data_IF_621365331365
#
_entry.id   IF_621365331365
#
_cell.length_a   1.000
_cell.length_b   1.000
_cell.length_c   1.000
_cell.angle_alpha   90.00
_cell.angle_beta   90.00
_cell.angle_gamma   90.00
#
_symmetry.space_group_name_H-M   'P 1'
#
loop_
_entity.id
_entity.type
_entity.pdbx_description
1 polymer ?
#
# COMPACT_ATOMS: atom_id res chain seq x y z
N UNK A 1 -9.36 9.27 5.54
CA UNK A 1 -8.04 9.50 6.43
C UNK A 1 -7.51 10.88 6.04
N UNK A 2 -7.03 11.83 6.70
CA UNK A 2 -5.96 12.57 6.37
C UNK A 2 -5.29 12.94 7.32
N UNK A 3 -4.04 13.00 6.61
CA UNK A 3 -2.61 13.34 8.02
C UNK A 3 -2.18 14.51 7.35
N UNK A 4 -2.01 15.50 8.22
CA UNK A 4 -1.35 16.32 8.38
C UNK A 4 0.05 16.41 9.21
N UNK A 5 1.43 16.35 8.04
CA UNK A 5 2.58 16.19 8.76
C UNK A 5 3.05 17.17 8.68
N UNK A 6 2.56 18.32 9.21
CA UNK A 6 3.04 19.90 9.67
C UNK A 6 3.00 20.64 11.33
N UNK A 7 3.42 21.35 11.47
CA UNK A 7 3.27 21.87 12.98
C UNK A 7 2.11 22.83 13.43
N UNK A 8 1.30 22.75 11.49
CA UNK A 8 0.32 24.44 11.61
C UNK A 8 -0.81 23.36 11.56
N UNK A 9 -2.37 24.08 11.83
CA UNK A 9 -3.31 23.43 11.49
C UNK A 9 -3.57 23.73 9.68
N UNK A 10 -4.44 22.70 9.28
CA UNK A 10 -5.26 22.34 8.28
C UNK A 10 -6.90 22.63 7.94
N UNK A 11 -7.26 23.92 7.82
CA UNK A 11 -8.45 23.80 7.70
C UNK A 11 -9.33 23.68 6.08
N UNK A 12 -10.32 22.57 6.62
CA UNK A 12 -10.80 21.88 5.25
C UNK A 12 -12.33 22.49 5.31
N UNK A 13 -12.95 23.01 4.54
CA UNK A 13 -14.59 23.33 4.36
C UNK A 13 -14.79 22.72 3.61
N UNK A 14 -16.37 22.91 3.58
CA UNK A 14 -17.87 22.18 2.79
C UNK A 14 -17.01 22.49 1.18
N UNK A 15 -16.61 21.55 0.41
CA UNK A 15 -16.30 21.73 -1.02
C UNK A 15 -15.11 21.40 -0.93
N UNK A 16 -14.20 21.34 -0.44
CA UNK A 16 -12.86 21.22 -1.01
C UNK A 16 -12.67 20.20 -1.23
N UNK A 17 -11.60 20.24 -2.07
CA UNK A 17 -11.34 18.88 -2.79
C UNK A 17 -9.75 17.99 -2.37
N UNK A 18 -10.16 17.53 -1.05
CA UNK A 18 -8.82 17.01 -0.20
C UNK A 18 -7.98 15.90 -0.52
N UNK A 19 -8.98 15.02 -1.72
CA UNK A 19 -8.58 13.38 -1.53
C UNK A 19 -9.04 13.56 -3.90
N UNK A 20 -8.45 12.12 -3.97
CA UNK A 20 -8.89 11.91 -5.32
C UNK A 20 -9.22 10.35 -5.23
N UNK A 21 -10.54 9.69 -5.58
CA UNK A 21 -10.55 8.07 -6.05
C UNK A 21 -9.73 7.92 -7.21
N UNK A 22 -9.34 6.56 -6.93
CA UNK A 22 -8.85 5.97 -7.74
C UNK A 22 -9.31 4.38 -7.52
N UNK A 23 -10.12 3.78 -8.84
CA UNK A 23 -10.02 2.67 -8.97
C UNK A 23 -9.90 1.51 -10.18
N UNK A 24 -9.42 0.30 -8.73
CA UNK A 24 -8.71 -0.54 -9.22
C UNK A 24 -9.34 -2.32 -9.20
N UNK A 25 -9.09 -2.85 -9.86
CA UNK A 25 -9.69 -4.33 -9.99
C UNK A 25 -8.79 -5.04 -9.03
N UNK A 26 -9.58 -6.09 -8.17
CA UNK A 26 -8.39 -6.67 -7.27
C UNK A 26 -8.94 -8.46 -7.26
N UNK A 27 -8.26 -9.21 -7.17
CA UNK A 27 -8.66 -10.82 -7.28
C UNK A 27 -8.73 -10.88 -5.55
N UNK A 28 -9.96 -11.47 -5.41
CA UNK A 28 -10.10 -12.13 -3.80
C UNK A 28 -9.80 -13.74 -4.15
N UNK A 29 -8.94 -14.24 -4.27
CA UNK A 29 -8.73 -16.02 -4.24
C UNK A 29 -9.09 -16.16 -2.95
N UNK A 30 -9.22 -17.68 -3.00
CA UNK A 30 -8.91 -18.68 -2.07
C UNK A 30 -7.73 -18.77 -1.48
N UNK A 31 -7.76 -18.20 0.01
CA UNK A 31 -6.18 -18.74 0.89
C UNK A 31 -6.19 -20.31 0.95
N UNK A 32 -5.21 -21.10 0.33
CA UNK A 32 -4.69 -22.31 0.27
C UNK A 32 -3.52 -22.77 1.49
N UNK A 33 -3.64 -23.44 2.29
CA UNK A 33 -2.27 -23.76 3.54
C UNK A 33 -1.47 -24.85 2.86
N UNK A 34 -0.65 -24.77 3.02
CA UNK A 34 0.62 -25.58 2.35
C UNK A 34 1.82 -25.48 3.28
N UNK A 35 2.62 -26.89 3.63
CA UNK A 35 3.81 -27.19 3.93
C UNK A 35 5.09 -26.21 3.80
N UNK A 36 5.18 -26.05 2.68
CA UNK A 36 6.45 -25.30 1.49
C UNK A 36 5.68 -24.80 0.56
N UNK A 37 6.66 -23.33 0.09
CA UNK A 37 6.20 -22.85 -0.85
C UNK A 37 7.40 -22.90 -2.16
N UNK A 38 7.33 -23.11 -3.45
CA UNK A 38 8.19 -22.85 -4.47
C UNK A 38 9.61 -22.17 -4.34
N UNK A 39 10.56 -22.65 -4.15
CA UNK A 39 12.01 -21.44 -4.42
C UNK A 39 11.46 -21.05 -5.48
N UNK A 40 12.38 -19.76 -5.11
CA UNK A 40 12.09 -18.07 -6.95
C UNK A 40 13.45 -17.40 -6.43
N UNK A 41 13.81 -17.39 -7.58
CA UNK A 41 15.37 -16.38 -7.59
C UNK A 41 15.26 -15.13 -6.56
N UNK A 42 14.87 -14.69 -6.51
CA UNK A 42 14.36 -13.62 -5.03
C UNK A 42 14.10 -14.12 -3.70
N UNK A 43 13.88 -15.60 -3.43
CA UNK A 43 13.43 -15.57 -2.35
C UNK A 43 12.41 -14.95 -0.97
N UNK A 44 13.61 -14.57 -0.01
CA UNK A 44 13.11 -13.42 1.14
C UNK A 44 13.32 -12.36 1.18
N UNK A 45 14.35 -11.85 -0.45
CA UNK A 45 14.84 -10.59 -0.37
C UNK A 45 13.60 -9.14 -0.38
N UNK A 46 13.89 -8.44 0.53
CA UNK A 46 12.90 -7.48 0.51
C UNK A 46 13.91 -6.25 1.28
N UNK A 47 13.58 -4.66 1.08
CA UNK A 47 13.90 -3.61 1.53
C UNK A 47 15.30 -3.81 0.87
N UNK A 48 15.39 -3.28 0.19
CA UNK A 48 16.94 -2.61 -1.17
C UNK A 48 17.98 -3.72 -1.08
N UNK A 49 17.18 -5.09 -1.57
CA UNK A 49 17.66 -5.92 -1.97
C UNK A 49 18.88 -6.43 -3.09
N UNK A 50 18.44 -5.29 -4.04
CA UNK A 50 18.97 -4.55 -5.44
C UNK A 50 19.99 -3.61 -4.95
N UNK A 51 19.95 -3.20 -3.68
CA UNK A 51 21.37 -2.26 -3.66
C UNK A 51 20.16 -0.72 -3.99
N UNK A 52 21.32 0.81 -4.19
CA UNK A 52 20.67 2.07 -4.20
C UNK A 52 21.09 2.25 -5.87
#
# INVERSE_FOLDING_TARGET
MLFNHSEVDFAVKPGDRAARMIIHVIPTPDVAEVEDLDAIVRGEGGFGFAGV
#
